data_IF_222116321165
#
_entry.id   IF_222116321165
#
_cell.length_a   1.000
_cell.length_b   1.000
_cell.length_c   1.000
_cell.angle_alpha   90.00
_cell.angle_beta   90.00
_cell.angle_gamma   90.00
#
_symmetry.space_group_name_H-M   'P 1'
#
loop_
_entity.id
_entity.type
_entity.pdbx_description
1 polymer ?
#
# COMPACT_ATOMS: atom_id res chain seq x y z
N UNK A 1 4.92 -5.10 -12.37
CA UNK A 1 5.70 -6.14 -11.21
C UNK A 1 4.89 -5.97 -10.17
N UNK A 2 4.75 -4.90 -9.58
CA UNK A 2 4.03 -4.51 -7.95
C UNK A 2 2.83 -4.95 -8.48
N UNK A 3 2.14 -4.24 -9.23
CA UNK A 3 0.90 -4.95 -9.42
C UNK A 3 0.42 -6.58 -9.42
N UNK A 4 1.11 -7.13 -9.72
CA UNK A 4 1.17 -8.77 -9.96
C UNK A 4 0.97 -9.31 -8.53
N UNK A 5 1.93 -8.79 -7.45
CA UNK A 5 1.96 -9.32 -6.54
C UNK A 5 0.78 -9.13 -5.45
N UNK A 6 0.24 -7.62 -5.70
CA UNK A 6 -1.13 -7.39 -5.29
C UNK A 6 -2.33 -8.31 -5.28
N UNK A 7 -2.26 -8.86 -6.45
CA UNK A 7 -3.09 -9.53 -6.94
C UNK A 7 -3.12 -10.98 -6.52
N UNK A 8 -2.30 -11.56 -6.09
CA UNK A 8 -1.91 -12.73 -5.88
C UNK A 8 -1.84 -13.44 -4.20
N UNK A 9 -2.17 -12.21 -3.65
CA UNK A 9 -2.04 -12.48 -1.97
C UNK A 9 -0.76 -12.23 -1.71
N UNK A 10 0.17 -11.75 -2.42
CA UNK A 10 1.86 -11.39 -1.76
C UNK A 10 1.89 -10.02 -1.53
N UNK A 11 1.38 -9.41 -0.60
CA UNK A 11 1.70 -8.10 -0.35
C UNK A 11 2.78 -7.63 0.21
N UNK A 12 3.27 -8.85 1.03
CA UNK A 12 4.57 -9.05 1.40
C UNK A 12 5.39 -8.53 0.54
N UNK A 13 5.93 -9.21 -0.47
CA UNK A 13 6.79 -9.07 -1.64
C UNK A 13 6.90 -8.03 -2.19
N UNK A 14 5.33 -7.18 -2.55
CA UNK A 14 5.30 -6.01 -3.14
C UNK A 14 6.14 -5.16 -2.07
N UNK A 15 6.05 -5.33 -0.89
CA UNK A 15 6.73 -4.40 0.02
C UNK A 15 8.39 -4.23 0.23
N UNK A 16 8.71 -5.58 0.06
CA UNK A 16 9.89 -6.26 0.08
C UNK A 16 10.29 -5.10 -1.54
N UNK A 17 9.83 -5.32 -2.40
CA UNK A 17 10.75 -5.50 -3.55
C UNK A 17 10.47 -3.94 -3.61
N UNK A 18 9.27 -2.99 -3.24
CA UNK A 18 9.25 -1.56 -2.64
C UNK A 18 10.38 -0.84 -2.23
N UNK A 19 11.13 -1.46 -0.92
CA UNK A 19 12.14 -1.05 -0.18
C UNK A 19 13.26 -1.23 -0.61
N UNK A 20 13.23 -2.11 -1.91
CA UNK A 20 14.68 -2.17 -2.97
C UNK A 20 14.72 -1.09 -3.56
N UNK A 21 13.78 -0.78 -4.21
CA UNK A 21 13.81 0.36 -4.50
C UNK A 21 13.72 1.92 -3.77
N UNK A 22 14.85 2.81 -4.66
CA UNK A 22 14.91 4.18 -4.23
C UNK A 22 13.79 5.39 -4.40
N UNK A 23 12.93 5.49 -2.91
CA UNK A 23 11.93 6.14 -2.81
C UNK A 23 11.78 7.67 -3.75
N UNK A 24 12.71 8.21 -4.08
CA UNK A 24 13.07 9.28 -4.52
C UNK A 24 12.72 9.23 -6.11
N UNK A 25 12.90 7.97 -6.73
CA UNK A 25 12.88 6.89 -7.70
C UNK A 25 11.22 6.64 -8.16
N UNK A 26 10.89 6.57 -7.11
CA UNK A 26 9.50 5.71 -7.33
C UNK A 26 8.04 6.98 -7.56
N UNK A 27 7.01 6.76 -8.57
CA UNK A 27 6.29 7.39 -8.99
C UNK A 27 4.92 7.08 -8.16
N UNK A 28 4.23 8.00 -8.36
CA UNK A 28 2.51 8.06 -7.91
C UNK A 28 2.19 6.29 -8.18
N UNK A 29 2.56 5.86 -9.26
CA UNK A 29 1.89 4.64 -9.57
C UNK A 29 2.28 3.46 -9.03
N UNK A 30 3.96 4.04 -8.48
CA UNK A 30 4.60 2.72 -7.90
C UNK A 30 4.04 2.75 -6.19
N UNK A 31 3.86 4.39 -5.55
CA UNK A 31 3.27 4.35 -4.61
C UNK A 31 1.65 3.48 -3.94
N UNK A 32 0.97 3.84 -5.04
CA UNK A 32 -0.26 3.31 -5.17
C UNK A 32 -0.63 2.32 -5.49
N UNK A 33 0.30 1.66 -5.93
CA UNK A 33 0.46 0.18 -6.43
C UNK A 33 0.85 -1.05 -4.94
N UNK A 34 1.69 -0.43 -4.10
CA UNK A 34 1.90 -1.18 -2.96
C UNK A 34 0.92 -0.70 -2.05
N UNK A 35 0.69 0.43 -1.75
CA UNK A 35 -0.56 0.74 -1.02
C UNK A 35 -1.68 -0.62 -1.27
N UNK A 36 -2.16 -0.42 -2.49
CA UNK A 36 -3.17 -1.25 -2.68
C UNK A 36 -2.61 -2.36 -2.42
N UNK A 37 -1.48 -3.16 -2.63
CA UNK A 37 -1.08 -4.42 -2.07
C UNK A 37 -1.23 -4.95 -0.51
N UNK A 38 -1.16 -3.46 0.19
CA UNK A 38 -0.74 -3.49 1.63
C UNK A 38 -2.46 -4.07 1.86
N UNK A 39 -3.51 -3.25 1.33
CA UNK A 39 -4.72 -3.28 0.94
C UNK A 39 -5.30 -4.33 1.08
N UNK A 40 -4.84 -5.30 0.13
CA UNK A 40 -5.18 -6.86 -0.26
C UNK A 40 -4.80 -7.65 0.64
N UNK A 41 -3.46 -7.38 1.25
CA UNK A 41 -2.78 -8.48 2.33
C UNK A 41 -2.91 -7.92 3.57
N UNK A 42 -3.63 -7.43 3.99
CA UNK A 42 -4.02 -7.02 5.62
C UNK A 42 -3.01 -6.50 6.10
N UNK A 43 -1.74 -5.80 5.23
CA UNK A 43 -0.50 -5.26 5.85
C UNK A 43 -0.89 -3.40 6.38
N UNK A 44 -1.55 -3.44 7.50
CA UNK A 44 -1.63 -2.28 8.06
C UNK A 44 -0.79 -1.44 8.81
N UNK A 45 0.16 -1.81 8.84
CA UNK A 45 1.45 -1.34 9.56
C UNK A 45 2.80 -1.05 8.50
N UNK A 46 2.51 -1.65 7.50
CA UNK A 46 2.97 -1.60 6.55
C UNK A 46 3.26 -0.35 5.46
N UNK A 47 1.98 -0.71 4.94
CA UNK A 47 0.68 0.94 4.37
C UNK A 47 1.56 2.29 5.05
N UNK A 48 1.05 2.12 6.60
CA UNK A 48 1.34 3.60 7.33
C UNK A 48 2.80 4.34 6.96
N UNK A 49 3.56 3.03 7.55
CA UNK A 49 5.26 3.36 7.19
C UNK A 49 5.67 3.85 5.98
N UNK A 50 5.07 3.31 5.09
CA UNK A 50 5.48 3.82 3.57
C UNK A 50 4.72 4.99 3.44
N UNK A 51 3.25 5.41 3.47
CA UNK A 51 2.54 6.15 3.39
C UNK A 51 3.42 7.38 3.79
N UNK A 52 3.83 7.72 5.47
CA UNK A 52 4.61 8.42 6.10
C UNK A 52 5.79 8.82 5.08
N UNK A 53 6.76 7.73 4.78
CA UNK A 53 7.61 7.65 4.20
C UNK A 53 7.79 9.12 2.58
N UNK A 54 6.47 8.60 1.92
CA UNK A 54 6.32 9.60 0.93
C UNK A 54 6.11 10.53 1.10
N UNK A 55 7.51 11.78 0.42
CA UNK A 55 7.64 12.88 0.61
C UNK A 55 6.57 14.00 0.13
N UNK A 56 6.28 13.63 -1.21
CA UNK A 56 4.84 14.35 -1.72
C UNK A 56 3.82 13.41 -2.28
N UNK A 57 2.85 13.87 -0.96
CA UNK A 57 1.70 12.67 -1.15
C UNK A 57 0.46 13.61 -2.30
N UNK A 58 0.40 13.16 -3.68
CA UNK A 58 -0.58 13.46 -4.53
C UNK A 58 -2.11 13.34 -3.96
N UNK A 59 -2.98 13.62 -4.43
CA UNK A 59 -4.47 13.63 -4.14
C UNK A 59 -4.96 12.05 -4.62
N UNK A 60 -4.05 11.37 -5.53
CA UNK A 60 -4.33 9.74 -5.80
C UNK A 60 -3.87 9.40 -4.37
N UNK A 61 -2.50 9.42 -3.95
CA UNK A 61 -2.16 8.62 -3.08
C UNK A 61 -2.49 8.63 -1.43
N UNK A 62 -3.53 9.72 -1.25
CA UNK A 62 -4.32 10.17 -0.19
C UNK A 62 -5.56 9.35 -0.36
N UNK A 63 -6.32 9.68 -1.33
CA UNK A 63 -7.56 8.73 -1.84
C UNK A 63 -7.38 7.24 -1.70
N UNK A 64 -6.07 6.45 -2.44
CA UNK A 64 -5.80 5.72 -1.97
C UNK A 64 -5.49 4.94 -0.75
N UNK A 65 -4.69 5.94 0.16
CA UNK A 65 -4.67 5.54 1.70
C UNK A 65 -6.05 5.41 2.54
N UNK A 66 -6.88 6.47 1.96
CA UNK A 66 -8.11 6.41 2.90
C UNK A 66 -8.62 5.16 2.09
N UNK A 67 -8.63 4.64 0.85
CA UNK A 67 -9.71 3.30 0.47
C UNK A 67 -9.12 1.81 1.16
N UNK A 68 -7.62 2.15 1.88
CA UNK A 68 -6.82 0.95 1.59
C UNK A 68 -7.20 0.99 3.53
N UNK A 69 -7.45 2.12 4.19
CA UNK A 69 -7.96 2.37 5.88
C UNK A 69 -9.30 1.69 5.97
N UNK A 70 -10.68 2.29 5.17
CA UNK A 70 -11.84 1.65 4.90
C UNK A 70 -12.22 0.37 4.61
N UNK A 71 -11.24 -0.35 4.18
CA UNK A 71 -11.15 -1.83 3.88
C UNK A 71 -11.08 -2.20 4.92
N UNK A 72 -9.99 -1.61 5.17
CA UNK A 72 -9.65 -2.60 6.52
C UNK A 72 -10.13 -2.33 8.25
N UNK A 73 -10.90 -1.26 8.31
CA UNK A 73 -11.96 -1.01 9.43
C UNK A 73 -12.83 -1.85 9.24
N UNK A 74 -13.67 -2.25 7.88
CA UNK A 74 -14.49 -3.17 7.65
C UNK A 74 -14.34 -4.19 7.83
N UNK A 75 -13.27 -4.80 7.69
CA UNK A 75 -12.46 -6.28 8.33
C UNK A 75 -12.31 -6.22 9.62
N UNK A 76 -12.30 -5.53 10.31
CA UNK A 76 -11.93 -5.43 12.05
C UNK A 76 -13.51 -5.97 12.67
N UNK A 77 -13.88 -5.38 12.02
CA UNK A 77 -15.13 -5.19 12.26
C UNK A 77 -16.34 -6.96 11.67
N UNK A 78 -15.78 -7.38 11.01
CA UNK A 78 -16.33 -8.80 10.51
C UNK A 78 -15.92 -9.92 11.31
N UNK A 79 -14.69 -9.63 12.14
CA UNK A 79 -14.11 -10.95 13.10
C UNK A 79 -14.94 -10.59 14.56
N UNK A 80 -15.78 -9.73 14.93
CA UNK A 80 -16.97 -9.79 15.59
C UNK A 80 -18.28 -10.14 15.79
#
# INVERSE_FOLDING_TARGET
MINAFGLNGMGFEAVNLYKQISIDQCNDITHICVLNACSHSRLFNQARIIFNDIHIKTEKIITTMVDCLSRLCLFDEAER
#
